data_IF_034168524803
#
_entry.id   IF_034168524803
#
_cell.length_a   1.000
_cell.length_b   1.000
_cell.length_c   1.000
_cell.angle_alpha   90.00
_cell.angle_beta   90.00
_cell.angle_gamma   90.00
#
_symmetry.space_group_name_H-M   'P 1'
#
loop_
_entity.id
_entity.type
_entity.pdbx_description
1 polymer ?
#
# COMPACT_ATOMS: atom_id res chain seq x y z
N UNK A 1 -17.95 -19.05 2.99
CA UNK A 1 -18.70 -17.28 3.04
C UNK A 1 -18.39 -16.43 3.83
N UNK A 2 -17.25 -15.94 3.45
CA UNK A 2 -16.90 -14.75 4.98
C UNK A 2 -17.49 -13.61 4.59
N UNK A 3 -18.17 -12.96 5.40
CA UNK A 3 -18.88 -11.83 6.02
C UNK A 3 -18.21 -10.92 6.25
N UNK A 4 -17.31 -9.76 5.76
CA UNK A 4 -16.74 -8.49 6.43
C UNK A 4 -15.56 -7.93 5.35
N UNK A 5 -15.55 -6.97 5.25
CA UNK A 5 -14.83 -5.89 3.89
C UNK A 5 -16.08 -5.45 3.48
N UNK A 6 -16.70 -4.61 3.74
CA UNK A 6 -17.77 -3.06 3.04
C UNK A 6 -16.66 -1.93 2.68
N UNK A 7 -16.90 -1.58 1.74
CA UNK A 7 -16.68 0.01 1.46
C UNK A 7 -15.45 0.32 0.46
N UNK A 8 -15.25 0.48 -0.47
CA UNK A 8 -13.96 0.93 -1.48
C UNK A 8 -13.54 2.04 -0.83
N UNK A 9 -13.99 2.94 -0.08
CA UNK A 9 -13.17 4.14 0.21
C UNK A 9 -12.21 3.43 1.67
N UNK A 10 -12.40 2.83 1.91
CA UNK A 10 -11.85 1.86 3.23
C UNK A 10 -10.76 0.59 3.08
N UNK A 11 -10.38 0.82 2.14
CA UNK A 11 -9.65 -0.43 1.54
C UNK A 11 -8.15 -0.42 2.07
N UNK A 12 -7.52 1.26 2.09
CA UNK A 12 -6.44 1.25 2.31
C UNK A 12 -6.04 1.69 4.11
N UNK A 13 -7.12 2.68 4.39
CA UNK A 13 -7.39 2.52 5.28
C UNK A 13 -7.75 1.42 6.58
N UNK A 14 -8.81 0.68 6.36
CA UNK A 14 -8.96 -0.52 7.02
C UNK A 14 -8.07 -1.89 6.80
N UNK A 15 -7.06 -1.90 5.80
CA UNK A 15 -5.79 -2.68 5.40
C UNK A 15 -4.67 -2.25 6.84
N UNK A 16 -4.92 -0.95 7.28
CA UNK A 16 -3.86 -0.63 8.51
C UNK A 16 -4.39 0.26 9.72
N UNK A 17 -5.30 0.65 9.29
CA UNK A 17 -6.33 1.41 10.68
C UNK A 17 -7.28 0.69 11.99
N UNK A 18 -7.30 -0.61 11.42
CA UNK A 18 -8.13 -1.51 12.23
C UNK A 18 -7.64 -3.06 12.29
N UNK A 19 -6.62 -3.50 11.47
CA UNK A 19 -6.05 -4.39 11.86
C UNK A 19 -4.79 -4.55 13.06
N UNK A 20 -5.58 -5.10 14.23
CA UNK A 20 -4.82 -5.56 15.18
C UNK A 20 -3.94 -5.70 15.51
N UNK A 21 -3.11 -4.99 16.46
CA UNK A 21 -1.76 -5.46 16.35
C UNK A 21 -0.94 -5.91 17.97
N UNK A 22 -0.89 -6.53 18.20
CA UNK A 22 -0.42 -7.76 19.64
C UNK A 22 1.39 -7.26 19.52
N UNK A 23 1.63 -5.62 20.03
CA UNK A 23 2.39 -5.32 20.38
C UNK A 23 2.30 -4.82 22.10
N UNK A 24 3.54 -4.94 22.77
CA UNK A 24 3.40 -4.51 23.94
C UNK A 24 3.16 -3.15 24.39
N UNK A 25 3.33 -2.03 23.19
CA UNK A 25 2.84 -0.96 23.14
C UNK A 25 2.00 -0.15 22.61
N UNK A 26 1.12 -1.21 22.05
CA UNK A 26 0.01 -1.01 21.25
C UNK A 26 -1.24 -1.66 21.60
N UNK A 27 -2.43 -0.94 21.46
CA UNK A 27 -3.90 -1.25 22.39
C UNK A 27 -3.87 -2.80 21.80
N UNK A 28 -4.17 -3.86 23.19
CA UNK A 28 -4.42 -5.14 22.60
C UNK A 28 -6.14 -5.41 22.99
N UNK A 29 -6.47 -5.85 21.92
CA UNK A 29 -7.87 -6.66 22.32
C UNK A 29 -7.91 -7.52 23.47
N UNK A 30 -8.47 -7.27 24.21
CA UNK A 30 -9.12 -8.39 25.61
C UNK A 30 -8.63 -9.49 25.23
N UNK A 31 -7.99 -11.11 25.97
CA UNK A 31 -7.93 -12.23 25.82
C UNK A 31 -9.40 -12.67 25.76
N UNK A 32 -11.00 -12.19 26.11
CA UNK A 32 -11.41 -13.30 25.84
C UNK A 32 -12.54 -12.72 24.64
N UNK A 33 -11.79 -11.63 23.38
CA UNK A 33 -12.36 -11.82 22.18
C UNK A 33 -11.68 -12.37 21.52
N UNK A 34 -10.85 -14.02 21.85
CA UNK A 34 -9.71 -14.39 20.82
C UNK A 34 -10.38 -15.70 20.08
N UNK A 35 -11.54 -15.31 19.17
CA UNK A 35 -12.36 -16.20 18.19
C UNK A 35 -11.09 -16.97 17.79
N UNK A 36 -11.93 -18.94 17.76
CA UNK A 36 -11.12 -20.14 17.34
C UNK A 36 -10.79 -19.62 15.43
N UNK A 37 -11.38 -18.67 14.87
CA UNK A 37 -10.89 -18.07 13.55
C UNK A 37 -9.94 -16.98 13.32
N UNK A 38 -8.98 -16.85 14.13
CA UNK A 38 -8.02 -15.69 14.30
C UNK A 38 -7.16 -16.27 12.89
N UNK A 39 -6.60 -14.93 12.43
CA UNK A 39 -5.77 -15.19 11.24
C UNK A 39 -4.46 -15.76 11.99
N UNK A 40 -4.50 -15.79 13.65
CA UNK A 40 -3.17 -16.47 14.49
C UNK A 40 -3.08 -17.92 14.08
N UNK A 41 -4.77 -18.57 13.91
CA UNK A 41 -4.02 -19.85 13.43
C UNK A 41 -3.85 -20.81 12.49
N UNK A 42 -3.23 -21.50 11.92
CA UNK A 42 -2.77 -21.67 10.32
C UNK A 42 -4.15 -22.54 10.00
N UNK A 43 -5.04 -21.75 9.45
CA UNK A 43 -6.62 -22.24 8.44
C UNK A 43 -5.72 -23.51 6.98
N UNK A 44 -4.58 -22.90 6.68
CA UNK A 44 -3.95 -23.34 5.03
C UNK A 44 -2.62 -24.26 5.39
N UNK A 45 -2.55 -25.45 5.10
CA UNK A 45 -1.03 -25.89 5.23
C UNK A 45 0.06 -25.42 4.76
N UNK A 46 -0.49 -24.57 3.42
CA UNK A 46 0.50 -23.47 2.62
C UNK A 46 -0.36 -22.09 2.28
N UNK A 47 0.60 -21.30 2.38
CA UNK A 47 0.20 -20.18 2.14
C UNK A 47 1.19 -19.16 0.72
N UNK A 48 0.57 -18.24 0.32
CA UNK A 48 1.67 -17.59 -0.80
C UNK A 48 1.01 -15.95 -0.54
N UNK A 49 1.89 -15.51 -0.23
CA UNK A 49 1.85 -13.85 -0.48
C UNK A 49 2.83 -13.09 -1.82
N UNK A 50 2.74 -12.06 -1.75
CA UNK A 50 3.15 -11.44 -2.88
C UNK A 50 4.15 -10.27 -2.27
N UNK A 51 5.46 -9.43 -2.54
CA UNK A 51 6.26 -8.34 -2.23
C UNK A 51 6.23 -7.83 -3.62
N UNK A 52 6.19 -6.81 -3.90
CA UNK A 52 6.82 -5.72 -4.25
C UNK A 52 6.94 -4.59 -4.19
N UNK A 53 7.30 -3.83 -4.97
CA UNK A 53 7.78 -2.70 -4.41
C UNK A 53 8.23 -1.17 -5.83
N UNK A 54 8.34 -0.15 -5.41
CA UNK A 54 9.07 0.93 -6.71
C UNK A 54 7.89 0.98 -7.95
N UNK A 55 6.33 0.93 -7.38
CA UNK A 55 5.44 1.78 -8.32
C UNK A 55 5.58 3.11 -8.64
N UNK A 56 6.14 3.88 -7.92
CA UNK A 56 6.46 5.41 -8.19
C UNK A 56 6.00 6.17 -9.14
N UNK A 57 4.88 6.06 -8.85
CA UNK A 57 3.60 6.85 -9.79
C UNK A 57 3.65 8.66 -9.98
N UNK A 58 4.44 8.62 -11.33
CA UNK A 58 4.97 9.73 -12.08
C UNK A 58 6.26 10.20 -11.92
N UNK A 59 7.18 8.57 -11.79
CA UNK A 59 8.89 9.01 -12.10
C UNK A 59 9.89 8.69 -12.75
N UNK A 60 8.27 8.49 -14.03
CA UNK A 60 8.73 8.64 -15.38
C UNK A 60 8.66 9.86 -16.09
N UNK A 61 7.66 10.61 -15.54
CA UNK A 61 7.27 12.04 -15.75
C UNK A 61 8.92 12.60 -16.23
N UNK A 62 9.64 12.55 -17.16
CA UNK A 62 10.82 13.33 -17.82
C UNK A 62 10.78 14.95 -17.86
N UNK A 63 12.01 15.67 -17.07
CA UNK A 63 12.53 16.77 -18.07
C UNK A 63 12.12 17.79 -17.42
N UNK A 64 10.84 18.30 -17.40
CA UNK A 64 10.20 19.73 -18.22
C UNK A 64 9.07 19.80 -17.84
N UNK A 65 8.42 21.00 -17.56
CA UNK A 65 7.15 21.66 -17.27
C UNK A 65 6.47 20.76 -17.99
N UNK A 66 5.60 20.08 -17.70
CA UNK A 66 4.58 19.22 -18.78
C UNK A 66 3.15 20.05 -18.38
N UNK A 67 2.59 20.09 -19.91
CA UNK A 67 1.39 20.69 -19.83
C UNK A 67 0.17 19.85 -19.59
N UNK A 68 0.42 18.93 -19.67
CA UNK A 68 -0.25 17.71 -18.81
C UNK A 68 0.28 16.51 -18.54
N UNK A 69 1.14 16.81 -17.08
CA UNK A 69 1.47 15.40 -16.30
C UNK A 69 0.43 14.07 -16.17
N UNK A 70 1.45 12.96 -16.43
CA UNK A 70 0.44 11.63 -16.76
C UNK A 70 1.91 10.76 -15.86
N UNK A 71 0.92 9.44 -15.51
CA UNK A 71 1.98 8.32 -14.89
C UNK A 71 1.01 6.93 -15.67
N UNK A 72 0.75 7.53 -16.89
CA UNK A 72 0.29 5.97 -17.64
C UNK A 72 0.79 4.63 -17.65
N UNK A 73 2.28 5.06 -17.81
CA UNK A 73 2.93 3.92 -17.69
C UNK A 73 3.23 2.93 -16.56
N UNK A 74 2.66 3.41 -15.30
CA UNK A 74 3.32 3.34 -14.15
C UNK A 74 1.70 2.58 -13.80
N UNK A 75 0.71 3.46 -14.46
CA UNK A 75 -0.82 3.03 -14.04
C UNK A 75 -0.71 1.42 -14.88
N UNK A 76 -0.27 1.31 -16.21
CA UNK A 76 -0.49 0.00 -17.01
C UNK A 76 0.27 -1.04 -16.33
N UNK A 77 1.65 -0.89 -15.94
CA UNK A 77 2.26 -1.45 -15.35
C UNK A 77 1.06 -2.18 -13.99
N UNK A 78 0.83 -1.67 -13.31
CA UNK A 78 0.03 -2.15 -12.17
C UNK A 78 -1.12 -2.47 -12.32
N UNK A 79 -1.57 -2.32 -13.50
CA UNK A 79 -3.04 -2.68 -13.90
C UNK A 79 -2.89 -4.38 -14.34
N UNK A 80 -1.45 -4.02 -15.21
CA UNK A 80 -0.93 -5.96 -15.53
C UNK A 80 -1.04 -6.92 -14.40
N UNK A 81 -0.07 -6.27 -13.33
CA UNK A 81 0.45 -6.87 -12.27
C UNK A 81 -0.99 -7.73 -11.52
N UNK A 82 -2.09 -6.28 -11.35
CA UNK A 82 -3.61 -6.91 -10.74
C UNK A 82 -3.93 -7.86 -11.59
N UNK A 83 -3.80 -7.86 -12.75
CA UNK A 83 -4.38 -8.77 -13.22
C UNK A 83 -4.19 -10.64 -13.37
N UNK A 84 -2.94 -10.40 -13.38
CA UNK A 84 -1.59 -11.89 -12.57
C UNK A 84 -2.16 -11.98 -11.75
N UNK A 85 -2.11 -11.24 -10.56
CA UNK A 85 -2.21 -11.76 -9.15
C UNK A 85 -4.03 -11.64 -9.10
N UNK A 86 -4.58 -10.97 -9.76
CA UNK A 86 -6.21 -11.44 -9.67
C UNK A 86 -6.90 -12.93 -10.02
N UNK A 87 -5.55 -13.16 -11.08
CA UNK A 87 -5.84 -14.36 -11.38
C UNK A 87 -5.37 -15.92 -11.06
N UNK A 88 -3.82 -15.61 -9.62
CA UNK A 88 -4.24 -16.89 -9.26
C UNK A 88 -4.63 -17.53 -8.49
N UNK A 89 -4.99 -18.67 -8.33
CA UNK A 89 -5.99 -19.79 -7.57
C UNK A 89 -7.18 -19.38 -8.02
N UNK A 90 -7.52 -19.16 -9.40
CA UNK A 90 -9.39 -19.11 -9.83
C UNK A 90 -9.27 -20.49 -10.01
N UNK A 91 -8.69 -21.25 -10.32
CA UNK A 91 -8.60 -22.71 -10.69
C UNK A 91 -9.30 -23.65 -9.46
N UNK A 92 -10.27 -24.93 -9.89
CA UNK A 92 -10.72 -25.67 -9.04
C UNK A 92 -9.26 -26.10 -8.43
N UNK A 93 -8.71 -26.46 -7.70
CA UNK A 93 -7.75 -27.28 -6.43
C UNK A 93 -6.58 -26.24 -6.02
N UNK A 94 -6.41 -25.05 -6.99
CA UNK A 94 -5.42 -24.16 -6.79
C UNK A 94 -5.76 -22.83 -6.19
N UNK A 95 -6.81 -23.12 -5.31
CA UNK A 95 -7.26 -22.25 -4.25
C UNK A 95 -6.20 -21.62 -3.31
N UNK A 96 -5.41 -22.28 -2.93
CA UNK A 96 -4.22 -22.19 -2.11
C UNK A 96 -2.87 -21.72 -2.86
N UNK A 97 -2.95 -21.19 -4.12
CA UNK A 97 -1.79 -19.93 -4.92
C UNK A 97 -2.40 -18.75 -4.83
N UNK A 98 -4.09 -18.69 -4.38
CA UNK A 98 -4.19 -17.38 -3.75
C UNK A 98 -3.13 -16.61 -2.72
N UNK A 99 -2.78 -15.70 -3.37
CA UNK A 99 -2.73 -14.88 -2.42
C UNK A 99 -3.03 -14.68 -0.77
N UNK A 100 -2.23 -14.42 0.12
CA UNK A 100 -3.11 -13.91 1.27
C UNK A 100 -3.27 -12.63 1.54
N UNK A 101 -2.10 -12.07 1.45
CA UNK A 101 -1.77 -10.33 1.09
C UNK A 101 -0.94 -10.56 -0.35
N UNK A 102 -0.86 -8.82 -0.86
CA UNK A 102 0.11 -8.43 -1.25
C UNK A 102 1.02 -7.25 -0.35
N UNK A 103 2.21 -7.07 -0.35
CA UNK A 103 2.96 -5.48 0.15
C UNK A 103 3.92 -5.45 -0.80
N UNK A 104 3.42 -4.26 -0.66
CA UNK A 104 3.82 -2.64 -1.32
C UNK A 104 4.83 -2.21 -0.48
N UNK A 105 6.13 -2.55 -0.60
CA UNK A 105 7.42 -2.28 0.19
C UNK A 105 7.83 -0.77 -0.06
N UNK A 106 7.17 0.32 -0.16
CA UNK A 106 7.97 1.62 -0.47
C UNK A 106 7.98 1.90 -2.13
N UNK A 107 8.07 3.33 -1.76
CA UNK A 107 8.08 4.19 -3.16
C UNK A 107 6.97 4.27 -4.04
N UNK A 108 5.52 4.21 -3.45
CA UNK A 108 4.75 4.35 -4.21
C UNK A 108 4.11 5.36 -5.11
N UNK A 109 4.44 6.35 -4.85
CA UNK A 109 4.45 7.65 -6.10
C UNK A 109 5.31 8.32 -5.94
N UNK A 110 6.03 9.09 -6.98
CA UNK A 110 7.44 9.85 -7.19
C UNK A 110 7.71 10.27 -6.19
N UNK A 111 7.10 11.54 -5.81
CA UNK A 111 7.50 12.13 -4.43
C UNK A 111 6.88 13.07 -3.11
N UNK A 112 6.89 12.89 -2.56
CA UNK A 112 6.33 13.84 -1.47
C UNK A 112 5.94 15.37 -1.75
N UNK A 113 5.22 15.92 -1.72
CA UNK A 113 5.42 17.10 -2.29
C UNK A 113 5.89 18.51 -1.26
N UNK A 114 6.20 18.41 -0.72
CA UNK A 114 7.28 19.25 0.31
C UNK A 114 8.61 18.87 0.16
N UNK A 115 9.23 17.99 -0.70
CA UNK A 115 10.50 17.52 -0.80
C UNK A 115 11.32 18.41 -2.39
N UNK A 116 11.67 19.83 -2.31
CA UNK A 116 11.95 20.28 -3.32
C UNK A 116 13.72 20.00 -3.83
N UNK A 117 14.25 19.03 -3.01
CA UNK A 117 15.42 18.73 -2.63
C UNK A 117 15.64 17.12 -4.08
N UNK A 118 14.81 16.40 -4.35
CA UNK A 118 14.52 15.16 -5.28
C UNK A 118 14.93 16.15 -6.44
N UNK A 119 16.20 15.02 -7.18
CA UNK A 119 16.40 15.10 -8.61
C UNK A 119 15.20 14.82 -9.32
N UNK A 120 14.02 15.38 -9.97
CA UNK A 120 13.18 15.45 -11.06
C UNK A 120 13.11 16.60 -11.35
N UNK A 121 13.31 16.84 -12.71
CA UNK A 121 13.11 17.71 -13.44
C UNK A 121 12.25 18.22 -13.52
N UNK A 122 10.58 18.04 -13.43
CA UNK A 122 10.06 18.55 -13.34
C UNK A 122 9.49 19.35 -11.91
N UNK A 123 9.81 18.68 -10.68
CA UNK A 123 10.37 19.56 -9.81
C UNK A 123 10.47 20.45 -9.73
N UNK A 124 11.58 21.15 -10.34
CA UNK A 124 12.54 21.97 -10.17
C UNK A 124 11.81 23.56 -11.06
N UNK A 125 10.80 23.05 -12.12
CA UNK A 125 10.09 23.98 -12.52
C UNK A 125 8.36 24.38 -12.42
N UNK A 126 8.34 23.41 -11.04
CA UNK A 126 6.86 23.84 -10.59
C UNK A 126 6.78 24.20 -9.18
N UNK A 127 5.92 25.52 -8.87
CA UNK A 127 5.72 26.01 -8.06
C UNK A 127 5.33 24.95 -6.76
N UNK A 128 5.48 25.34 -5.39
CA UNK A 128 4.77 24.39 -4.42
C UNK A 128 3.33 24.00 -4.53
N UNK A 129 2.75 24.71 -4.67
CA UNK A 129 1.09 24.54 -5.22
C UNK A 129 0.55 22.95 -6.83
N UNK A 130 1.68 23.54 -7.31
CA UNK A 130 1.71 22.57 -8.64
C UNK A 130 1.62 21.07 -8.22
N UNK A 131 3.46 20.90 -7.61
CA UNK A 131 3.58 19.79 -6.97
C UNK A 131 3.12 19.10 -6.01
N UNK A 132 2.25 19.89 -5.11
CA UNK A 132 1.03 19.28 -4.41
C UNK A 132 0.17 18.43 -5.15
N UNK A 133 -0.91 19.06 -6.17
CA UNK A 133 -1.60 19.05 -6.48
C UNK A 133 -1.06 17.49 -7.09
N UNK A 134 0.30 17.27 -8.02
CA UNK A 134 0.71 16.70 -8.62
C UNK A 134 1.08 15.26 -8.05
N UNK A 135 1.44 15.39 -6.39
CA UNK A 135 1.38 14.70 -5.17
C UNK A 135 0.11 13.79 -5.37
N UNK A 136 -1.00 14.66 -4.62
CA UNK A 136 -2.35 14.52 -4.21
C UNK A 136 -2.86 13.88 -5.57
N UNK A 137 -2.69 13.67 -6.32
CA UNK A 137 -2.93 13.04 -7.84
C UNK A 137 -2.59 11.53 -8.02
N UNK A 138 -1.12 11.67 -8.03
CA UNK A 138 -0.18 10.20 -8.02
C UNK A 138 -1.19 9.74 -6.85
N UNK A 139 -1.27 9.77 -5.37
CA UNK A 139 -1.85 8.95 -4.26
C UNK A 139 -3.30 8.66 -4.58
N UNK A 140 -3.84 9.42 -5.26
CA UNK A 140 -5.51 8.82 -5.54
C UNK A 140 -5.29 7.71 -6.52
N UNK A 141 -4.73 8.34 -7.92
CA UNK A 141 -4.44 7.08 -8.99
C UNK A 141 -3.83 5.89 -8.36
N UNK A 142 -2.75 5.71 -7.53
CA UNK A 142 -2.69 4.71 -7.50
C UNK A 142 -3.75 3.98 -6.15
N UNK A 143 -4.39 4.85 -5.30
CA UNK A 143 -5.67 4.12 -4.41
C UNK A 143 -6.25 3.63 -5.91
N UNK A 144 -6.72 4.41 -6.77
CA UNK A 144 -8.07 3.94 -7.78
C UNK A 144 -7.70 2.51 -8.06
N UNK A 145 -6.29 3.05 -9.12
CA UNK A 145 -5.69 1.71 -9.38
C UNK A 145 -5.64 0.30 -8.49
N UNK A 146 -4.78 0.51 -7.46
CA UNK A 146 -5.01 -0.79 -6.97
C UNK A 146 -6.05 -1.27 -6.15
N UNK A 147 -6.98 -0.55 -6.21
CA UNK A 147 -7.89 -0.48 -5.59
C UNK A 147 -9.24 -2.04 -6.63
N UNK A 148 -8.45 -1.74 -7.81
CA UNK A 148 -8.91 -3.52 -8.47
C UNK A 148 -8.09 -4.57 -8.55
N UNK A 149 -7.25 -4.57 -7.44
CA UNK A 149 -6.86 -6.00 -6.65
C UNK A 149 -8.21 -6.68 -6.13
N UNK A 150 -8.16 -8.04 -5.98
CA UNK A 150 -9.31 -9.06 -5.66
C UNK A 150 -9.48 -8.26 -3.93
N UNK A 151 -10.71 -8.01 -3.75
CA UNK A 151 -11.25 -7.82 -2.55
C UNK A 151 -10.77 -8.14 -1.06
N UNK A 152 -11.02 -9.63 -1.68
CA UNK A 152 -10.26 -10.56 -0.79
C UNK A 152 -8.59 -11.06 -0.05
N UNK A 153 -8.60 -10.08 -1.37
CA UNK A 153 -6.64 -9.99 -1.05
C UNK A 153 -6.53 -8.20 -0.58
N UNK A 154 -5.85 -8.51 0.85
CA UNK A 154 -5.41 -7.04 1.38
C UNK A 154 -4.22 -6.40 0.80
N UNK A 155 -4.01 -5.48 0.89
CA UNK A 155 -2.93 -5.02 0.24
C UNK A 155 -2.24 -3.93 1.23
N UNK A 156 -1.26 -4.15 1.58
CA UNK A 156 -0.28 -3.72 2.95
C UNK A 156 0.45 -2.88 2.30
N UNK A 157 0.66 -1.52 2.44
CA UNK A 157 1.92 -0.33 1.99
C UNK A 157 2.79 -0.20 2.86
N UNK A 158 4.12 -0.22 2.58
CA UNK A 158 4.96 0.51 3.34
C UNK A 158 5.37 2.06 2.73
N UNK A 159 6.18 2.53 3.59
CA UNK A 159 6.74 4.01 3.03
C UNK A 159 8.19 3.45 2.40
N UNK A 160 8.27 4.31 1.81
CA UNK A 160 9.62 4.13 0.84
C UNK A 160 10.52 5.61 0.89
N UNK A 161 11.68 5.93 0.71
CA UNK A 161 11.78 7.48 0.54
C UNK A 161 11.33 8.29 -0.32
N UNK A 162 10.70 8.07 -0.71
CA UNK A 162 10.29 8.93 -1.92
C UNK A 162 8.60 9.25 -1.78
N UNK A 163 7.95 8.37 -0.44
CA UNK A 163 6.91 8.64 0.16
C UNK A 163 7.04 9.40 1.05
N UNK A 164 8.34 9.63 2.02
CA UNK A 164 8.46 10.20 3.46
C UNK A 164 9.85 10.93 3.67
N UNK A 165 10.35 10.35 2.38
CA UNK A 165 12.14 11.87 2.36
C UNK A 165 12.93 10.85 2.90
N UNK A 166 13.80 10.97 2.15
CA UNK A 166 15.23 10.46 2.81
C UNK A 166 15.71 10.68 4.58
N UNK A 167 15.27 11.91 4.85
CA UNK A 167 15.30 11.96 6.50
C UNK A 167 13.54 12.32 7.04
N UNK A 168 12.46 11.20 7.18
CA UNK A 168 11.44 11.76 7.67
C UNK A 168 10.85 12.97 8.31
N UNK A 169 10.28 13.29 8.51
CA UNK A 169 9.81 14.76 9.59
C UNK A 169 8.14 14.14 9.98
N UNK A 170 8.11 14.75 11.03
CA UNK A 170 6.23 14.87 11.18
C UNK A 170 5.67 14.69 9.98
N UNK A 171 5.42 15.88 9.67
CA UNK A 171 4.65 16.12 8.44
C UNK A 171 4.62 15.39 7.58
N UNK A 172 5.74 14.47 7.13
CA UNK A 172 5.37 13.81 5.67
C UNK A 172 4.94 12.33 6.21
N UNK A 173 5.26 11.77 7.41
CA UNK A 173 4.71 10.89 8.49
C UNK A 173 3.26 10.95 8.11
N UNK A 174 2.56 12.57 9.20
CA UNK A 174 1.21 12.47 9.01
C UNK A 174 0.55 12.56 7.30
N UNK A 175 1.17 12.63 6.14
CA UNK A 175 0.46 12.76 5.25
C UNK A 175 0.82 11.55 4.94
N UNK A 176 1.72 10.66 4.66
CA UNK A 176 1.45 8.76 4.34
C UNK A 176 0.32 8.59 5.14
N UNK A 177 0.52 8.81 6.44
CA UNK A 177 -0.37 8.34 7.52
C UNK A 177 -2.39 8.77 6.65
N UNK A 178 -2.15 9.77 6.18
CA UNK A 178 -3.74 10.05 5.72
C UNK A 178 -3.95 9.33 4.58
N UNK A 179 -2.68 8.72 3.65
CA UNK A 179 -2.46 8.66 2.50
C UNK A 179 -3.13 7.13 2.47
N UNK A 180 -2.62 6.48 3.44
CA UNK A 180 -2.60 4.83 3.25
C UNK A 180 -2.54 3.95 4.80
N UNK A 181 -2.13 4.98 5.56
CA UNK A 181 -2.71 4.16 7.19
C UNK A 181 -1.34 4.28 7.89
N UNK A 182 -0.98 3.31 8.97
CA UNK A 182 0.11 3.03 9.78
C UNK A 182 1.60 2.72 9.24
N UNK A 183 2.10 4.10 9.40
CA UNK A 183 3.93 3.85 8.66
C UNK A 183 4.67 2.40 9.58
N UNK A 184 4.25 2.25 10.51
CA UNK A 184 4.56 0.63 10.94
C UNK A 184 3.50 0.00 11.11
N UNK A 185 3.53 -0.99 11.31
CA UNK A 185 2.58 -1.91 11.37
C UNK A 185 3.02 -3.79 11.53
N UNK A 186 2.34 -4.41 11.99
CA UNK A 186 2.44 -6.00 11.97
C UNK A 186 0.73 -6.51 12.07
N UNK A 187 1.16 -7.90 11.76
CA UNK A 187 -0.02 -8.23 11.60
C UNK A 187 -0.32 -10.12 11.49
N UNK A 188 -1.09 -11.06 11.83
CA UNK A 188 -0.91 -12.24 11.46
C UNK A 188 -1.65 -12.64 10.39
N UNK A 189 -0.98 -13.47 9.61
CA UNK A 189 -1.82 -14.24 7.95
C UNK A 189 -1.12 -15.45 8.37
N UNK A 190 -2.50 -16.68 8.07
CA UNK A 190 -2.27 -17.70 8.29
C UNK A 190 -1.31 -18.61 9.41
N UNK A 191 -1.37 -17.73 10.59
CA UNK A 191 -0.46 -18.12 11.96
C UNK A 191 1.57 -17.72 12.03
N UNK A 192 1.16 -17.08 10.64
CA UNK A 192 2.43 -16.42 10.71
C UNK A 192 2.87 -14.51 11.14
N UNK A 193 3.51 -14.48 11.99
CA UNK A 193 3.28 -13.08 12.65
C UNK A 193 4.34 -12.52 11.73
N UNK A 194 4.06 -11.39 10.95
CA UNK A 194 4.68 -10.53 10.03
C UNK A 194 4.93 -8.95 10.69
N UNK A 195 6.20 -8.54 10.51
CA UNK A 195 6.24 -7.26 10.87
C UNK A 195 6.65 -6.48 10.28
N UNK A 196 6.08 -4.55 9.93
CA UNK A 196 6.53 -4.06 9.03
C UNK A 196 7.37 -2.67 9.79
N UNK A 197 8.25 -2.56 8.93
CA UNK A 197 9.13 -0.99 9.83
C UNK A 197 9.49 -0.26 8.54
N UNK A 198 9.21 0.90 9.18
CA UNK A 198 10.06 1.69 8.60
C UNK A 198 11.34 2.18 8.48
N UNK A 199 12.06 2.52 7.74
CA UNK A 199 13.75 2.40 8.07
C UNK A 199 14.24 3.40 7.55
#
# INVERSE_FOLDING_TARGET
KSRRFASYAYRYASAQIDRTLRHPTLPQPKTDDCDEDSEMVQSRPRHRFIIGADTQFGIIMDGFAMSDPNWDTEIEVSRRAIKKINAMGKKKGEEHERPLFVAMCGDLVDTEASFHSAMASWKKVMSSWERHLVYEQQNKDFKEVWSNLDKDIPLVCMCGNHDVGNRPNKVSIERYKQNYGDDYLAFWANGTYNIVVNN
#
